data_IF_879808612997
#
_entry.id   IF_879808612997
#
_cell.length_a   1.000
_cell.length_b   1.000
_cell.length_c   1.000
_cell.angle_alpha   90.00
_cell.angle_beta   90.00
_cell.angle_gamma   90.00
#
_symmetry.space_group_name_H-M   'P 1'
#
loop_
_entity.id
_entity.type
_entity.pdbx_description
1 polymer ?
#
# COMPACT_ATOMS: atom_id res chain seq x y z
N UNK A 1 -54.46 -79.64 -1.02
CA UNK A 1 -54.37 -78.71 -0.04
C UNK A 1 -53.80 -77.77 -0.99
N UNK A 2 -53.67 -76.37 -1.00
CA UNK A 2 -53.41 -75.22 -2.19
C UNK A 2 -52.75 -74.49 -0.74
N UNK A 3 -51.70 -74.23 -0.80
CA UNK A 3 -50.83 -73.16 -0.31
C UNK A 3 -50.34 -72.06 -0.81
N UNK A 4 -51.22 -71.08 -0.72
CA UNK A 4 -51.37 -69.66 -1.06
C UNK A 4 -50.29 -69.04 -1.10
N UNK A 5 -48.80 -68.53 -1.14
CA UNK A 5 -47.79 -68.06 -0.61
C UNK A 5 -48.28 -66.36 -1.14
N UNK A 6 -48.37 -65.38 -0.60
CA UNK A 6 -48.60 -63.63 -0.35
C UNK A 6 -47.42 -63.41 -0.91
N UNK A 7 -46.71 -62.69 -2.27
CA UNK A 7 -45.95 -61.71 -1.95
C UNK A 7 -45.94 -60.47 -1.84
N UNK A 8 -45.39 -59.82 -0.99
CA UNK A 8 -45.62 -58.54 -0.49
C UNK A 8 -44.44 -58.24 -1.53
N UNK A 9 -45.00 -56.71 -2.19
CA UNK A 9 -44.05 -56.04 -3.05
C UNK A 9 -43.33 -55.11 -2.16
N UNK A 10 -41.84 -55.10 -2.35
CA UNK A 10 -40.90 -54.39 -1.21
C UNK A 10 -41.06 -52.77 -1.99
N UNK A 11 -41.39 -52.21 -1.56
CA UNK A 11 -41.67 -50.36 -1.60
C UNK A 11 -40.63 -49.77 -1.70
N UNK A 12 -39.56 -49.63 -2.10
CA UNK A 12 -38.13 -49.03 -1.91
C UNK A 12 -38.76 -47.65 -1.80
N UNK A 13 -38.68 -46.62 -0.68
CA UNK A 13 -38.77 -45.17 -0.52
C UNK A 13 -37.26 -44.61 -0.85
N UNK A 14 -37.14 -44.06 -1.34
CA UNK A 14 -35.72 -43.30 -1.75
C UNK A 14 -35.68 -41.85 -1.34
N UNK A 15 -35.63 -41.81 0.08
CA UNK A 15 -35.13 -40.87 0.43
C UNK A 15 -34.25 -39.66 0.25
N UNK A 16 -34.70 -38.40 -0.84
CA UNK A 16 -34.12 -37.70 -1.89
C UNK A 16 -33.99 -36.69 -0.52
N UNK A 17 -32.55 -36.85 -0.10
CA UNK A 17 -31.98 -35.95 0.90
C UNK A 17 -31.88 -34.39 0.10
N UNK A 18 -32.43 -33.54 0.20
CA UNK A 18 -32.45 -32.11 0.26
C UNK A 18 -31.13 -31.65 0.72
N UNK A 19 -29.95 -31.45 0.46
CA UNK A 19 -29.13 -31.01 0.86
C UNK A 19 -29.52 -29.65 0.57
N UNK A 20 -29.92 -28.68 1.52
CA UNK A 20 -30.29 -27.19 1.37
C UNK A 20 -29.09 -26.60 1.56
N UNK A 21 -28.45 -26.55 0.95
CA UNK A 21 -27.20 -25.76 0.86
C UNK A 21 -27.66 -23.91 1.23
N UNK A 22 -27.44 -24.09 2.91
CA UNK A 22 -27.86 -22.83 3.20
C UNK A 22 -27.12 -21.64 3.00
N UNK A 23 -27.28 -20.72 2.60
CA UNK A 23 -26.31 -19.31 1.99
C UNK A 23 -25.13 -19.58 3.74
N UNK A 24 -24.20 -19.55 3.53
CA UNK A 24 -23.31 -19.77 5.07
C UNK A 24 -23.81 -18.27 4.55
N UNK A 25 -23.72 -16.87 5.45
CA UNK A 25 -24.21 -15.71 6.01
C UNK A 25 -22.60 -15.60 6.34
N UNK A 26 -21.68 -15.07 5.19
CA UNK A 26 -20.52 -14.27 5.56
C UNK A 26 -20.43 -14.00 6.72
N UNK A 27 -20.27 -14.53 7.66
CA UNK A 27 -20.00 -13.81 9.08
C UNK A 27 -18.22 -13.02 9.14
N UNK A 28 -19.17 -12.07 9.00
CA UNK A 28 -18.17 -10.64 9.98
C UNK A 28 -16.80 -11.19 10.41
N UNK A 29 -15.89 -11.33 9.49
CA UNK A 29 -14.38 -11.60 10.16
C UNK A 29 -13.81 -10.22 11.17
N UNK A 30 -13.66 -11.00 12.21
CA UNK A 30 -12.99 -9.40 13.13
C UNK A 30 -11.30 -9.76 12.84
N UNK A 31 -10.67 -8.58 12.31
CA UNK A 31 -9.07 -8.44 11.98
C UNK A 31 -8.21 -7.52 13.14
N UNK A 32 -7.24 -7.45 13.51
CA UNK A 32 -6.49 -7.11 14.43
C UNK A 32 -5.67 -6.63 14.00
N UNK A 33 -5.89 -4.82 13.91
CA UNK A 33 -4.92 -4.11 13.49
C UNK A 33 -4.21 -3.46 14.71
N UNK A 34 -2.56 -3.32 14.77
CA UNK A 34 -1.94 -2.90 15.23
C UNK A 34 -1.79 -1.09 14.39
N UNK A 35 -2.00 -0.03 15.65
CA UNK A 35 -2.20 1.24 15.28
C UNK A 35 -0.52 1.76 14.89
N UNK A 36 0.06 1.45 14.49
CA UNK A 36 1.57 2.29 14.57
C UNK A 36 1.77 3.04 13.92
N UNK A 37 1.56 3.40 12.50
CA UNK A 37 1.40 4.13 11.68
C UNK A 37 1.13 5.48 11.50
N UNK A 38 -0.59 5.29 11.73
CA UNK A 38 -1.23 6.43 11.57
C UNK A 38 -0.99 7.53 13.64
N UNK A 39 -1.19 6.51 14.85
CA UNK A 39 -1.26 7.22 16.10
C UNK A 39 0.43 7.07 16.66
N UNK A 40 1.32 6.14 16.10
CA UNK A 40 2.32 6.29 16.61
C UNK A 40 2.65 5.43 18.01
N UNK A 41 3.60 5.45 18.52
CA UNK A 41 4.05 5.07 19.94
C UNK A 41 3.05 6.25 20.86
N UNK A 42 2.44 6.20 21.99
CA UNK A 42 2.64 7.17 22.47
C UNK A 42 2.67 6.64 24.15
N UNK A 43 3.04 7.15 25.24
CA UNK A 43 2.73 7.24 26.67
C UNK A 43 1.66 7.13 27.34
N UNK A 44 0.76 8.23 26.62
CA UNK A 44 -0.47 7.77 27.16
C UNK A 44 -2.05 8.32 25.69
N UNK A 45 -2.72 7.98 25.93
CA UNK A 45 -4.37 8.12 24.76
C UNK A 45 -5.15 8.41 25.87
N UNK A 46 -6.16 9.00 25.06
CA UNK A 46 -7.41 9.50 25.49
C UNK A 46 -8.02 8.60 24.20
N UNK A 47 -9.05 8.15 24.76
CA UNK A 47 -10.23 7.86 23.89
C UNK A 47 -11.87 8.27 24.19
N UNK A 48 -12.00 8.98 23.40
CA UNK A 48 -13.72 9.53 23.71
C UNK A 48 -14.54 8.30 22.56
N UNK A 49 -15.36 7.69 23.23
CA UNK A 49 -16.48 6.81 22.76
C UNK A 49 -17.83 8.12 21.85
N UNK A 50 -17.59 8.22 20.84
CA UNK A 50 -18.12 8.70 19.72
C UNK A 50 -19.63 8.68 19.58
N UNK A 51 -19.68 7.50 19.15
CA UNK A 51 -21.32 6.59 18.79
C UNK A 51 -21.44 5.15 19.26
N UNK A 52 -22.55 4.49 20.14
CA UNK A 52 -22.57 3.42 20.43
C UNK A 52 -22.17 3.13 21.89
N UNK A 53 -22.62 2.09 22.28
CA UNK A 53 -22.46 1.43 23.76
C UNK A 53 -21.06 0.96 23.54
N UNK A 54 -20.12 1.13 24.68
CA UNK A 54 -18.74 -0.02 24.82
C UNK A 54 -18.54 -0.59 25.98
N UNK A 55 -18.31 -1.88 25.76
CA UNK A 55 -17.76 -2.02 27.66
C UNK A 55 -16.16 -2.41 27.65
N UNK A 56 -15.84 -1.82 28.62
CA UNK A 56 -14.37 -1.84 29.16
C UNK A 56 -13.97 -3.61 29.64
N UNK A 57 -13.01 -4.03 29.43
CA UNK A 57 -13.14 -5.26 30.66
C UNK A 57 -11.24 -5.16 30.86
N UNK A 58 -11.25 -5.63 31.90
CA UNK A 58 -9.31 -5.34 32.42
C UNK A 58 -9.58 -6.42 33.56
N UNK A 59 -9.15 -7.96 33.39
CA UNK A 59 -9.22 -8.59 34.34
C UNK A 59 -10.44 -9.20 35.18
N UNK A 60 -11.00 -8.76 36.10
CA UNK A 60 -12.33 -9.24 36.89
C UNK A 60 -12.93 -8.21 36.82
N UNK A 61 -12.74 -6.65 35.93
CA UNK A 61 -13.70 -5.90 35.86
C UNK A 61 -14.13 -5.39 34.59
N UNK A 62 -15.40 -5.05 34.66
CA UNK A 62 -16.37 -5.33 33.59
C UNK A 62 -17.02 -4.11 33.60
N UNK A 63 -17.03 -2.80 33.25
CA UNK A 63 -17.77 -1.25 33.22
C UNK A 63 -18.55 -0.85 31.75
N UNK A 64 -19.49 -0.61 31.54
CA UNK A 64 -20.50 -0.46 30.34
C UNK A 64 -19.93 1.35 30.09
N UNK A 65 -19.95 1.58 28.93
CA UNK A 65 -19.79 3.09 28.92
C UNK A 65 -20.76 3.88 27.30
N UNK A 66 -21.90 3.98 27.49
CA UNK A 66 -22.73 5.12 26.37
C UNK A 66 -21.89 6.23 25.70
N UNK A 67 -22.50 6.70 24.58
CA UNK A 67 -21.54 7.81 23.84
C UNK A 67 -21.39 8.84 24.44
N UNK A 68 -20.34 9.68 24.87
CA UNK A 68 -19.64 10.74 24.95
C UNK A 68 -18.80 10.39 26.51
N UNK A 69 -18.67 8.96 26.52
CA UNK A 69 -17.88 8.80 27.68
C UNK A 69 -16.34 8.89 27.27
N UNK A 70 -15.08 9.44 27.89
CA UNK A 70 -13.61 9.78 28.09
C UNK A 70 -12.91 8.84 28.84
N UNK A 71 -12.18 7.82 28.60
CA UNK A 71 -11.51 7.06 29.01
C UNK A 71 -9.83 7.68 28.52
N UNK A 72 -8.97 8.08 30.01
CA UNK A 72 -7.72 8.21 29.57
C UNK A 72 -6.65 6.97 30.59
N UNK A 73 -5.98 6.46 29.56
CA UNK A 73 -4.81 5.56 29.91
C UNK A 73 -3.34 6.06 29.74
N UNK A 74 -3.00 6.22 30.78
CA UNK A 74 -1.69 6.85 30.92
C UNK A 74 -0.98 5.74 31.65
N UNK A 75 0.19 6.74 32.37
CA UNK A 75 1.19 7.36 33.47
C UNK A 75 0.78 7.49 34.74
N UNK A 76 0.67 6.85 35.69
CA UNK A 76 0.07 7.70 37.07
C UNK A 76 1.26 7.19 38.03
N UNK A 77 2.62 8.08 37.82
CA UNK A 77 3.95 7.89 38.62
C UNK A 77 4.81 6.69 38.13
N UNK A 78 4.29 5.40 38.62
CA UNK A 78 5.54 3.93 38.93
C UNK A 78 4.76 2.89 37.96
N UNK A 79 3.41 3.16 37.86
CA UNK A 79 2.44 2.31 37.09
C UNK A 79 1.49 2.81 36.34
N UNK A 80 1.17 2.21 35.56
CA UNK A 80 -0.19 2.43 33.96
C UNK A 80 -1.30 2.65 34.82
N UNK A 81 -2.38 3.79 34.36
CA UNK A 81 -3.23 4.20 35.17
C UNK A 81 -4.67 4.43 34.08
N UNK A 82 -5.53 4.22 34.23
CA UNK A 82 -6.94 4.16 33.18
C UNK A 82 -7.67 4.93 34.49
N UNK A 83 -8.01 6.44 33.71
CA UNK A 83 -8.77 7.25 34.40
C UNK A 83 -10.31 7.28 33.62
N UNK A 84 -11.57 7.01 34.34
CA UNK A 84 -12.68 7.66 34.13
C UNK A 84 -13.27 8.52 34.24
N UNK A 85 -13.89 9.15 33.50
CA UNK A 85 -14.72 10.47 33.66
C UNK A 85 -14.24 11.06 35.63
N UNK A 86 -13.11 11.02 35.75
CA UNK A 86 -11.94 11.35 36.91
C UNK A 86 -11.88 10.18 38.21
N UNK A 87 -12.11 9.70 37.91
CA UNK A 87 -11.84 8.07 38.86
C UNK A 87 -10.59 7.61 38.17
N UNK A 88 -9.92 6.58 38.84
CA UNK A 88 -8.12 6.52 38.60
C UNK A 88 -8.18 4.95 39.50
N UNK A 89 -8.16 4.12 38.15
CA UNK A 89 -7.73 2.98 38.26
C UNK A 89 -6.51 2.60 38.04
N UNK A 90 -5.77 1.57 38.92
CA UNK A 90 -4.22 1.46 38.59
C UNK A 90 -4.69 0.09 37.88
N UNK A 91 -3.43 -0.04 36.76
CA UNK A 91 -3.61 -0.77 35.92
C UNK A 91 -2.27 -2.00 36.11
N UNK A 92 -2.34 -3.47 36.64
CA UNK A 92 -1.16 -3.97 36.67
C UNK A 92 -0.57 -4.77 34.98
N UNK A 93 0.96 -4.61 35.80
CA UNK A 93 1.89 -5.20 34.58
C UNK A 93 1.46 -6.16 33.86
N UNK A 94 1.43 -6.67 32.69
CA UNK A 94 0.57 -7.32 31.70
C UNK A 94 -0.88 -7.64 31.71
N UNK A 95 -1.46 -7.12 32.47
CA UNK A 95 -3.43 -6.67 32.11
C UNK A 95 -3.31 -6.01 30.35
N UNK A 96 -4.35 -6.60 30.06
CA UNK A 96 -5.06 -6.28 28.79
C UNK A 96 -6.45 -5.56 28.97
N UNK A 97 -6.35 -4.15 28.24
CA UNK A 97 -7.80 -3.32 28.40
C UNK A 97 -8.39 -4.06 27.19
N UNK A 98 -9.34 -4.37 27.26
CA UNK A 98 -10.46 -4.82 26.57
C UNK A 98 -12.19 -3.67 25.85
N UNK A 99 -11.75 -2.98 24.91
CA UNK A 99 -12.89 -2.05 24.89
C UNK A 99 -13.73 -2.73 23.57
N UNK A 100 -14.94 -3.00 23.98
CA UNK A 100 -15.68 -3.90 23.00
C UNK A 100 -16.67 -3.05 22.51
N UNK A 101 -17.18 -2.68 21.10
CA UNK A 101 -18.66 -2.11 20.79
C UNK A 101 -19.65 -3.19 21.37
N UNK A 102 -20.57 -2.94 22.07
CA UNK A 102 -21.73 -3.53 22.75
C UNK A 102 -23.17 -4.18 21.41
N UNK A 103 -22.81 -2.47 20.69
CA UNK A 103 -23.59 -2.39 19.46
C UNK A 103 -22.62 -1.88 18.21
N UNK A 104 -23.04 -1.42 17.07
CA UNK A 104 -22.86 -0.27 16.12
C UNK A 104 -21.77 0.60 16.59
N UNK A 105 -20.86 1.36 16.60
CA UNK A 105 -20.23 1.85 17.44
C UNK A 105 -18.72 2.29 16.68
N UNK A 106 -18.33 3.70 16.79
CA UNK A 106 -17.20 4.81 16.86
C UNK A 106 -16.26 5.03 17.97
N UNK A 107 -15.52 5.11 18.12
CA UNK A 107 -14.48 5.53 19.13
C UNK A 107 -13.11 6.71 18.50
N UNK A 108 -12.68 7.47 18.88
CA UNK A 108 -11.62 8.52 18.93
C UNK A 108 -10.49 8.54 19.37
N UNK A 109 -9.40 7.67 18.89
CA UNK A 109 -8.35 8.04 20.10
C UNK A 109 -7.21 9.03 19.56
N UNK A 110 -7.07 9.88 20.98
CA UNK A 110 -5.85 11.02 20.84
C UNK A 110 -4.73 10.80 21.60
N UNK A 111 -3.48 11.43 21.08
CA UNK A 111 -2.35 11.07 21.71
C UNK A 111 -1.75 12.18 21.95
N UNK A 112 -0.54 12.20 23.13
CA UNK A 112 -0.42 13.41 23.46
C UNK A 112 0.69 14.61 22.09
N UNK A 113 1.02 13.61 20.95
CA UNK A 113 1.84 14.58 19.63
C UNK A 113 0.34 15.47 18.95
N UNK A 114 -0.82 15.60 19.36
CA UNK A 114 -2.07 16.05 18.47
C UNK A 114 -2.34 14.93 17.96
N UNK A 115 -2.18 13.69 17.69
CA UNK A 115 -2.65 12.64 16.57
C UNK A 115 -3.90 12.15 17.19
N UNK A 116 -4.50 12.38 16.11
CA UNK A 116 -5.67 11.63 16.10
C UNK A 116 -6.59 10.70 15.15
N UNK A 117 -7.21 10.07 15.51
CA UNK A 117 -8.15 9.40 14.56
C UNK A 117 -9.41 8.41 15.09
N UNK A 118 -10.36 8.30 14.49
CA UNK A 118 -11.47 7.92 14.45
C UNK A 118 -11.79 6.10 14.12
N UNK A 119 -12.39 5.24 15.01
CA UNK A 119 -11.98 3.61 14.27
C UNK A 119 -13.77 3.29 14.86
N UNK A 120 -13.82 2.13 13.86
CA UNK A 120 -15.11 1.33 14.28
C UNK A 120 -14.64 0.12 15.22
N UNK A 121 -15.20 -0.53 15.27
CA UNK A 121 -15.08 -1.77 15.95
C UNK A 121 -14.26 -1.65 17.73
N UNK A 122 -13.59 -2.39 18.26
CA UNK A 122 -12.77 -2.27 19.20
C UNK A 122 -11.52 -1.75 19.29
N UNK A 123 -10.98 -1.76 20.49
CA UNK A 123 -9.74 -1.35 21.11
C UNK A 123 -8.88 -2.13 22.00
N UNK A 124 -7.74 -3.27 21.90
CA UNK A 124 -7.26 -3.48 22.93
C UNK A 124 -5.92 -2.87 22.92
N UNK A 125 -5.63 -2.53 24.30
CA UNK A 125 -4.89 -1.80 24.57
C UNK A 125 -3.50 -2.66 25.68
N UNK A 126 -2.57 -2.86 25.61
CA UNK A 126 -1.49 -3.53 26.39
C UNK A 126 -0.31 -2.04 26.43
N UNK A 127 0.44 -2.45 27.81
CA UNK A 127 1.46 -1.85 27.95
C UNK A 127 2.48 -2.45 27.42
N UNK A 128 3.61 -2.03 26.87
CA UNK A 128 4.79 -2.85 26.62
C UNK A 128 6.40 -2.11 25.98
N UNK A 129 7.28 -2.17 26.46
CA UNK A 129 8.47 -1.26 26.00
C UNK A 129 8.50 -0.25 26.21
N UNK A 130 7.59 0.70 27.20
CA UNK A 130 7.21 1.99 28.13
C UNK A 130 6.48 2.77 27.08
N UNK A 131 5.61 2.38 25.94
CA UNK A 131 4.36 2.72 25.50
C UNK A 131 3.35 2.05 25.36
N UNK A 132 2.19 2.07 25.03
CA UNK A 132 1.01 1.94 25.33
C UNK A 132 0.86 1.14 23.62
N UNK A 133 0.44 -0.05 23.74
CA UNK A 133 0.28 -1.04 21.98
C UNK A 133 -1.23 -0.98 21.97
N UNK A 134 -1.25 -0.37 20.93
CA UNK A 134 -2.89 -0.04 20.35
C UNK A 134 -3.42 -0.95 18.94
N UNK A 135 -4.36 -1.97 19.65
CA UNK A 135 -4.80 -2.94 18.44
C UNK A 135 -6.35 -2.71 18.22
N UNK A 136 -6.40 -2.04 16.97
CA UNK A 136 -8.28 -2.26 16.60
C UNK A 136 -8.31 -3.54 15.84
N UNK A 137 -9.33 -4.10 16.69
CA UNK A 137 -10.39 -4.77 16.73
C UNK A 137 -11.65 -4.32 15.61
N UNK A 138 -11.46 -4.65 14.73
CA UNK A 138 -12.54 -4.35 13.65
C UNK A 138 -13.04 -5.14 12.06
N UNK A 139 -14.09 -5.66 11.73
CA UNK A 139 -14.66 -6.20 10.97
C UNK A 139 -13.90 -5.88 9.90
N UNK A 140 -13.74 -6.87 8.91
CA UNK A 140 -12.66 -6.63 7.62
C UNK A 140 -13.68 -6.06 7.01
N UNK A 141 -15.06 -5.59 6.39
CA UNK A 141 -15.39 -4.68 5.88
C UNK A 141 -15.16 -3.00 6.33
N UNK A 142 -15.26 -2.65 7.29
CA UNK A 142 -15.32 -1.57 7.97
C UNK A 142 -13.88 -1.25 8.35
N UNK A 143 -12.56 -2.11 7.75
CA UNK A 143 -11.41 -2.36 8.09
C UNK A 143 -11.06 -1.51 6.31
N UNK A 144 -11.69 -2.32 5.90
CA UNK A 144 -11.29 -1.76 3.92
C UNK A 144 -12.13 -0.37 4.17
N UNK A 145 -12.71 -0.06 4.53
CA UNK A 145 -13.45 1.37 4.34
C UNK A 145 -12.63 2.26 4.85
N UNK A 146 -11.58 1.67 5.49
CA UNK A 146 -10.62 2.71 6.16
C UNK A 146 -8.88 2.68 4.96
N UNK A 147 -9.04 1.88 4.10
CA UNK A 147 -7.93 1.44 3.29
C UNK A 147 -8.24 1.67 1.80
N UNK A 148 -9.05 1.53 1.49
CA UNK A 148 -9.55 1.89 -0.11
C UNK A 148 -9.84 2.78 -0.37
N UNK A 149 -10.15 3.79 0.31
CA UNK A 149 -9.72 5.21 -0.10
C UNK A 149 -8.52 5.78 0.09
N UNK A 150 -7.32 5.15 0.88
CA UNK A 150 -6.23 5.71 0.56
C UNK A 150 -5.38 5.23 -0.14
N UNK A 151 -5.58 4.07 -0.53
CA UNK A 151 -5.03 3.56 -2.07
C UNK A 151 -5.47 3.86 -3.14
N UNK A 152 -7.21 3.90 -3.63
CA UNK A 152 -7.81 4.27 -4.57
C UNK A 152 -8.69 5.73 -3.92
N UNK A 153 -8.77 7.10 -4.35
CA UNK A 153 -9.30 8.37 -3.87
C UNK A 153 -10.34 7.92 -4.02
N UNK A 154 -11.56 8.49 -3.12
CA UNK A 154 -13.00 8.96 -3.32
C UNK A 154 -13.34 9.35 -4.53
N UNK A 155 -12.59 9.93 -5.07
CA UNK A 155 -12.55 10.99 -6.05
C UNK A 155 -13.00 9.95 -7.61
N UNK A 156 -12.25 9.09 -7.39
CA UNK A 156 -11.95 7.96 -8.41
C UNK A 156 -13.64 7.04 -8.69
N UNK A 157 -14.62 7.52 -7.93
CA UNK A 157 -15.79 6.84 -7.90
C UNK A 157 -16.64 7.69 -9.10
N UNK A 158 -16.17 8.64 -9.52
CA UNK A 158 -16.65 9.65 -10.68
C UNK A 158 -15.90 8.91 -11.72
N UNK A 159 -16.68 7.91 -12.42
CA UNK A 159 -15.99 7.55 -13.89
C UNK A 159 -14.88 6.67 -13.39
N UNK A 160 -14.59 6.18 -12.68
CA UNK A 160 -13.94 5.27 -12.05
C UNK A 160 -14.42 3.65 -10.80
N UNK A 161 -15.93 3.87 -10.73
CA UNK A 161 -16.41 3.30 -9.60
C UNK A 161 -15.97 0.98 -10.04
N UNK A 162 -15.90 0.69 -11.25
CA UNK A 162 -15.21 -0.74 -10.87
C UNK A 162 -14.21 -0.69 -11.06
N UNK A 163 -13.08 0.54 -11.02
CA UNK A 163 -11.18 0.30 -10.69
C UNK A 163 -11.88 0.63 -8.65
N UNK A 164 -12.38 0.83 -8.29
CA UNK A 164 -12.55 0.81 -6.95
C UNK A 164 -13.05 -1.00 -6.41
N UNK A 165 -14.31 -1.02 -7.30
CA UNK A 165 -14.57 -2.63 -6.87
C UNK A 165 -13.32 -3.64 -7.02
N UNK A 166 -12.45 -2.95 -8.13
CA UNK A 166 -11.46 -4.23 -8.45
C UNK A 166 -10.40 -4.26 -7.14
N UNK A 167 -10.22 -2.60 -6.61
CA UNK A 167 -9.34 -2.50 -5.52
C UNK A 167 -9.91 -2.60 -4.55
N UNK A 168 -11.04 -2.82 -4.23
CA UNK A 168 -11.73 -3.62 -2.87
C UNK A 168 -11.62 -5.05 -2.72
N UNK A 169 -12.16 -5.58 -3.93
CA UNK A 169 -11.65 -7.04 -4.31
C UNK A 169 -9.98 -7.72 -3.89
N UNK A 170 -9.53 -7.03 -4.65
CA UNK A 170 -7.97 -7.17 -4.40
C UNK A 170 -7.91 -6.95 -2.87
N UNK A 171 -7.93 -5.87 -2.23
CA UNK A 171 -7.47 -5.23 -1.01
C UNK A 171 -7.77 -6.16 0.46
N UNK A 172 -9.29 -6.71 0.19
CA UNK A 172 -9.90 -8.12 0.74
C UNK A 172 -9.28 -9.52 0.63
N UNK A 173 -8.78 -9.95 -0.24
CA UNK A 173 -7.86 -11.06 -1.09
C UNK A 173 -6.66 -10.60 -0.67
N UNK A 174 -5.88 -9.77 -0.43
CA UNK A 174 -4.58 -9.34 0.57
C UNK A 174 -4.62 -9.51 2.07
N UNK A 175 -5.72 -8.51 2.19
CA UNK A 175 -6.54 -8.90 4.11
C UNK A 175 -6.20 -10.21 4.36
N UNK A 176 -7.03 -11.03 3.59
CA UNK A 176 -7.58 -12.77 3.82
C UNK A 176 -6.44 -13.23 3.93
N UNK A 177 -5.31 -13.16 3.08
CA UNK A 177 -3.97 -14.08 2.97
C UNK A 177 -3.20 -13.60 4.24
N UNK A 178 -3.23 -12.15 4.17
CA UNK A 178 -2.10 -11.69 5.18
C UNK A 178 -2.48 -12.13 7.29
N UNK A 179 -3.70 -12.20 7.08
CA UNK A 179 -4.08 -12.17 8.60
C UNK A 179 -4.36 -13.59 8.95
N UNK A 180 -4.19 -14.54 7.62
CA UNK A 180 -4.48 -16.19 7.79
C UNK A 180 -6.19 -16.12 8.32
N UNK A 181 -6.89 -15.67 7.43
CA UNK A 181 -8.34 -15.70 7.74
C UNK A 181 -8.71 -14.95 8.77
N UNK A 182 -8.26 -13.91 9.20
CA UNK A 182 -8.26 -13.29 11.01
C UNK A 182 -7.68 -14.11 12.16
N UNK A 183 -7.34 -14.84 11.92
CA UNK A 183 -5.96 -15.60 12.96
C UNK A 183 -4.62 -14.60 13.18
N UNK A 184 -3.81 -13.94 12.20
CA UNK A 184 -2.86 -13.17 12.21
C UNK A 184 -2.88 -11.40 12.59
N UNK A 185 -1.95 -10.87 13.23
CA UNK A 185 -2.35 -9.12 13.39
C UNK A 185 -1.49 -9.22 12.59
N UNK A 186 -2.07 -7.67 11.63
CA UNK A 186 -1.37 -6.93 11.12
C UNK A 186 -1.05 -5.53 11.58
N UNK A 187 -0.77 -4.92 10.86
CA UNK A 187 -0.10 -3.24 11.18
C UNK A 187 -1.21 -2.39 10.38
N UNK A 188 -1.29 -1.01 10.60
CA UNK A 188 -1.81 -0.01 9.82
C UNK A 188 -0.87 0.29 8.84
N UNK A 189 0.32 0.01 8.69
CA UNK A 189 1.18 0.87 7.98
C UNK A 189 1.51 0.58 6.91
N UNK A 190 1.78 1.55 5.27
CA UNK A 190 2.07 1.11 4.31
C UNK A 190 3.65 0.27 3.88
N UNK A 191 4.75 0.10 5.02
CA UNK A 191 5.68 -0.58 4.65
C UNK A 191 5.71 -1.72 5.00
N UNK A 192 4.52 -2.14 5.67
CA UNK A 192 4.62 -3.83 5.87
C UNK A 192 3.35 -3.72 4.99
N UNK A 193 2.18 -3.57 5.52
CA UNK A 193 0.55 -3.96 4.99
C UNK A 193 0.16 -2.80 4.19
N UNK A 194 -1.15 -2.62 4.50
CA UNK A 194 -2.43 -1.28 3.65
C UNK A 194 -1.79 -0.49 4.75
N UNK A 195 -1.90 0.80 4.43
CA UNK A 195 -2.38 2.21 5.19
C UNK A 195 -4.10 1.96 5.07
N UNK A 196 -3.80 2.21 6.60
CA UNK A 196 -5.42 2.20 6.90
C UNK A 196 -5.38 3.40 8.31
N UNK A 197 -6.27 4.29 8.14
CA UNK A 197 -6.37 5.47 8.30
C UNK A 197 -7.32 5.41 9.40
N UNK A 198 -8.68 4.22 9.75
CA UNK A 198 -10.12 3.95 10.17
C UNK A 198 -10.88 4.88 9.67
N UNK A 199 -11.69 6.18 10.30
CA UNK A 199 -13.12 6.62 9.73
C UNK A 199 -12.72 7.54 9.16
N UNK A 200 -11.59 8.03 8.96
CA UNK A 200 -11.28 9.42 8.40
C UNK A 200 -11.12 10.06 7.41
N UNK A 201 -10.97 8.58 6.24
CA UNK A 201 -10.85 8.28 4.82
C UNK A 201 -12.20 7.97 4.28
N UNK A 202 -13.38 7.51 5.24
CA UNK A 202 -14.24 7.21 4.36
C UNK A 202 -15.51 7.48 3.89
N UNK A 203 -15.80 7.30 2.37
CA UNK A 203 -16.77 8.21 1.37
C UNK A 203 -16.94 7.31 0.22
N UNK A 204 -17.21 7.70 -0.48
CA UNK A 204 -17.99 7.37 -1.90
C UNK A 204 -16.96 5.93 -2.15
N UNK A 205 -16.11 5.68 -2.25
CA UNK A 205 -15.30 4.52 -2.18
C UNK A 205 -15.84 3.57 -1.77
N UNK A 206 -16.49 3.58 -0.17
CA UNK A 206 -17.05 2.66 0.64
C UNK A 206 -18.28 1.70 -0.62
N UNK A 207 -18.81 2.17 -1.40
CA UNK A 207 -20.09 1.96 -2.32
C UNK A 207 -19.35 0.70 -2.87
N UNK A 208 -18.30 0.60 -3.27
CA UNK A 208 -17.73 0.07 -4.04
C UNK A 208 -17.53 -1.25 -3.43
N UNK A 209 -16.71 -1.45 -1.25
CA UNK A 209 -16.54 -2.39 -0.62
C UNK A 209 -17.94 -3.14 -0.86
N UNK A 210 -19.09 -2.36 -0.26
CA UNK A 210 -20.24 -2.88 -0.01
C UNK A 210 -21.25 -3.27 -1.64
N UNK A 211 -20.66 -3.33 -2.04
CA UNK A 211 -21.14 -3.49 -3.72
C UNK A 211 -20.54 -5.22 -3.71
N UNK A 212 -19.21 -5.17 -3.52
CA UNK A 212 -18.32 -6.55 -3.79
C UNK A 212 -18.17 -7.17 -2.33
N UNK A 213 -18.98 -6.74 -1.15
CA UNK A 213 -19.03 -7.91 0.00
C UNK A 213 -18.59 -9.07 -0.35
N UNK A 214 -17.58 -9.59 0.63
CA UNK A 214 -17.56 -11.06 0.75
C UNK A 214 -16.93 -11.57 -0.27
N UNK A 215 -16.56 -10.90 -1.68
CA UNK A 215 -16.19 -11.03 -2.66
C UNK A 215 -13.96 -11.41 -2.49
N UNK A 216 -13.42 -12.34 -2.80
CA UNK A 216 -12.05 -12.54 -2.86
C UNK A 216 -11.29 -12.92 -4.36
N UNK A 217 -9.99 -12.62 -4.56
CA UNK A 217 -9.39 -13.21 -5.57
C UNK A 217 -8.97 -14.61 -5.26
N UNK A 218 -9.23 -15.53 -6.14
CA UNK A 218 -9.11 -17.42 -6.01
C UNK A 218 -7.97 -17.79 -6.93
N UNK A 219 -7.24 -18.60 -6.76
CA UNK A 219 -6.49 -19.67 -7.85
C UNK A 219 -7.83 -20.44 -8.42
N UNK A 220 -7.71 -20.55 -9.94
CA UNK A 220 -8.87 -20.89 -10.58
C UNK A 220 -8.78 -22.52 -10.59
N UNK A 221 -7.75 -22.91 -10.09
CA UNK A 221 -7.70 -24.56 -10.00
C UNK A 221 -7.49 -25.41 -8.09
N UNK A 222 -7.08 -24.02 -7.25
CA UNK A 222 -7.29 -25.02 -5.85
C UNK A 222 -7.94 -24.01 -5.26
N UNK A 223 -8.59 -23.17 -5.49
CA UNK A 223 -9.93 -22.37 -4.71
C UNK A 223 -8.91 -21.38 -3.38
N UNK A 224 -8.16 -21.35 -3.44
CA UNK A 224 -6.97 -20.73 -2.49
C UNK A 224 -6.97 -19.40 -2.48
N UNK A 225 -7.12 -18.13 -1.61
CA UNK A 225 -6.51 -17.15 -2.13
C UNK A 225 -5.04 -16.76 -2.36
N UNK A 226 -4.94 -15.77 -3.52
CA UNK A 226 -3.84 -15.16 -3.89
C UNK A 226 -2.98 -14.33 -3.51
N UNK A 227 -1.63 -13.83 -3.41
CA UNK A 227 -1.33 -13.32 -3.44
C UNK A 227 -2.02 -11.33 -4.09
N UNK A 228 -2.99 -11.10 -3.53
CA UNK A 228 -3.16 -10.01 -4.69
C UNK A 228 -2.51 -8.43 -4.80
N UNK A 229 -1.79 -8.56 -5.47
CA UNK A 229 -0.49 -7.09 -4.98
C UNK A 229 -1.13 -6.25 -5.89
N UNK A 230 -0.99 -4.68 -4.88
CA UNK A 230 -1.45 -3.80 -6.22
C UNK A 230 -0.22 -2.62 -6.44
N UNK A 231 -0.03 -2.07 -7.32
CA UNK A 231 0.63 -0.71 -6.86
C UNK A 231 0.25 0.35 -8.22
N UNK A 232 0.71 1.46 -7.41
CA UNK A 232 -0.12 2.97 -7.95
C UNK A 232 0.27 2.65 -9.89
N UNK A 233 1.30 2.92 -9.92
CA UNK A 233 1.65 2.98 -11.66
C UNK A 233 2.36 1.95 -12.06
N UNK A 234 1.96 1.10 -13.27
CA UNK A 234 3.07 0.13 -13.64
C UNK A 234 3.92 0.76 -14.64
N UNK A 235 3.83 1.97 -14.83
CA UNK A 235 5.02 2.67 -16.29
C UNK A 235 4.60 2.18 -17.03
N UNK A 236 3.46 1.39 -17.33
CA UNK A 236 3.27 0.81 -19.23
C UNK A 236 3.84 -0.82 -18.99
N UNK A 237 3.89 -1.05 -17.69
CA UNK A 237 4.71 -2.77 -18.12
C UNK A 237 4.73 -3.32 -16.48
N UNK A 238 3.45 -3.96 -16.19
CA UNK A 238 3.37 -4.65 -14.96
C UNK A 238 4.51 -5.57 -14.66
N UNK A 239 5.22 -6.00 -13.21
CA UNK A 239 6.37 -6.61 -12.61
C UNK A 239 6.27 -7.62 -12.77
N UNK A 240 6.93 -9.04 -12.83
CA UNK A 240 6.83 -9.95 -12.31
C UNK A 240 7.52 -10.10 -10.44
N UNK A 241 6.44 -10.82 -9.79
CA UNK A 241 6.67 -11.19 -8.14
C UNK A 241 8.14 -11.03 -7.74
N UNK A 242 8.77 -12.53 -8.59
CA UNK A 242 10.04 -12.90 -8.32
C UNK A 242 11.16 -12.23 -8.81
N UNK A 243 11.02 -10.51 -9.69
CA UNK A 243 11.78 -10.06 -10.06
C UNK A 243 11.95 -9.01 -8.52
N UNK A 244 11.19 -8.93 -7.77
CA UNK A 244 10.97 -7.96 -6.63
C UNK A 244 11.89 -8.31 -5.57
N UNK A 245 10.79 -9.63 -5.09
CA UNK A 245 11.19 -10.54 -3.66
C UNK A 245 11.70 -11.73 -3.68
N UNK A 246 11.95 -12.21 -4.64
CA UNK A 246 12.66 -13.39 -5.39
C UNK A 246 11.36 -14.95 -5.03
N UNK A 247 10.29 -14.55 -4.73
CA UNK A 247 9.25 -15.69 -4.61
C UNK A 247 8.88 -16.05 -6.07
N UNK A 248 8.61 -17.02 -6.51
CA UNK A 248 7.24 -17.53 -7.99
C UNK A 248 6.33 -17.52 -7.08
N UNK A 249 5.85 -16.70 -8.17
CA UNK A 249 4.10 -16.46 -7.70
C UNK A 249 3.41 -16.15 -9.20
N UNK A 250 3.01 -16.98 -9.72
CA UNK A 250 1.86 -17.91 -11.26
C UNK A 250 1.10 -16.54 -11.55
N UNK A 251 0.39 -15.84 -10.21
CA UNK A 251 -0.59 -15.19 -10.62
C UNK A 251 -0.02 -13.75 -10.89
N UNK A 252 1.20 -13.30 -9.94
CA UNK A 252 1.67 -11.75 -10.35
C UNK A 252 2.91 -12.11 -11.27
N UNK A 253 2.69 -12.14 -13.01
CA UNK A 253 3.84 -12.16 -13.54
C UNK A 253 3.86 -11.18 -14.49
N UNK A 254 5.08 -10.54 -15.16
CA UNK A 254 5.07 -9.39 -16.03
C UNK A 254 4.39 -9.73 -17.26
N UNK A 255 3.55 -8.45 -17.49
CA UNK A 255 3.01 -8.48 -19.29
C UNK A 255 3.01 -6.70 -19.13
N UNK A 256 2.87 -6.85 -20.44
CA UNK A 256 2.25 -5.13 -21.01
C UNK A 256 1.26 -4.66 -20.25
N UNK A 257 1.62 -3.06 -20.18
CA UNK A 257 0.22 -2.29 -19.30
C UNK A 257 -0.21 -1.53 -20.08
N UNK A 258 -0.68 -1.26 -20.96
CA UNK A 258 -0.78 0.11 -21.98
C UNK A 258 -2.28 0.73 -21.67
N UNK A 259 -2.89 0.25 -20.62
CA UNK A 259 -3.73 1.08 -19.59
C UNK A 259 -3.20 2.13 -18.43
N UNK A 260 -2.32 1.78 -18.28
CA UNK A 260 -1.15 2.73 -17.97
C UNK A 260 -0.73 3.83 -18.22
N UNK A 261 -0.38 3.94 -19.05
CA UNK A 261 0.31 5.01 -20.19
C UNK A 261 -0.93 5.95 -20.94
N UNK A 262 0.17 7.14 -20.30
CA UNK A 262 -0.95 8.28 -20.55
C UNK A 262 -1.98 9.01 -19.54
N UNK A 263 -1.20 8.22 -18.45
CA UNK A 263 -2.23 8.63 -17.11
C UNK A 263 -1.80 8.85 -16.39
N UNK A 264 -2.36 9.55 -15.11
CA UNK A 264 -1.70 9.71 -13.73
C UNK A 264 -0.74 10.84 -13.51
N UNK A 265 -0.81 11.73 -14.39
CA UNK A 265 -0.41 12.91 -14.45
C UNK A 265 1.48 12.72 -13.83
N UNK A 266 1.72 13.12 -12.95
CA UNK A 266 3.13 13.25 -12.65
C UNK A 266 4.16 11.60 -11.79
N UNK A 267 2.78 10.70 -12.09
CA UNK A 267 3.32 9.51 -11.59
C UNK A 267 3.38 8.65 -13.13
N UNK A 268 3.09 8.91 -14.28
CA UNK A 268 3.24 8.45 -15.19
C UNK A 268 4.49 8.55 -16.06
N UNK A 269 4.98 10.15 -15.58
CA UNK A 269 6.33 10.50 -16.19
C UNK A 269 7.02 11.25 -15.34
N UNK A 270 8.39 11.14 -14.14
CA UNK A 270 8.97 11.84 -13.66
C UNK A 270 9.96 11.79 -13.67
N UNK A 271 10.80 13.32 -13.44
CA UNK A 271 12.31 13.47 -13.67
C UNK A 271 12.97 13.66 -11.98
N UNK A 272 14.36 12.78 -11.83
CA UNK A 272 14.69 13.42 -10.53
C UNK A 272 16.21 13.71 -10.85
N UNK A 273 16.75 14.74 -10.00
CA UNK A 273 18.36 15.32 -10.90
C UNK A 273 18.86 15.33 -9.30
N UNK A 274 20.14 14.57 -9.36
CA UNK A 274 21.29 14.82 -8.16
C UNK A 274 22.23 15.10 -9.15
N UNK A 275 23.33 15.80 -7.94
CA UNK A 275 24.92 16.21 -7.88
C UNK A 275 25.42 14.74 -7.93
N UNK A 276 26.62 14.90 -8.77
CA UNK A 276 27.75 13.85 -8.65
C UNK A 276 27.72 13.36 -7.02
N UNK A 277 28.49 14.22 -6.11
CA UNK A 277 29.43 14.10 -4.99
C UNK A 277 28.04 13.39 -3.95
N UNK A 278 26.37 14.24 -4.42
CA UNK A 278 25.01 13.65 -3.41
C UNK A 278 24.96 12.32 -3.82
N UNK A 279 25.16 12.10 -5.12
CA UNK A 279 24.45 10.35 -5.33
C UNK A 279 26.03 9.63 -4.99
N UNK A 280 26.87 10.21 -4.85
CA UNK A 280 28.47 8.83 -4.28
C UNK A 280 28.17 9.11 -2.90
N UNK A 281 27.92 9.72 -2.40
CA UNK A 281 27.83 10.20 -0.80
C UNK A 281 26.90 9.09 -0.22
N UNK A 282 25.88 8.75 -1.12
CA UNK A 282 24.41 8.48 -0.28
C UNK A 282 25.16 6.67 -0.43
N UNK A 283 26.19 6.20 -1.34
CA UNK A 283 26.45 4.84 -1.01
C UNK A 283 27.84 4.63 -1.06
N UNK A 284 28.77 5.38 -0.17
CA UNK A 284 29.70 5.66 0.22
C UNK A 284 31.02 5.82 -0.75
N UNK A 285 30.51 6.44 -1.61
CA UNK A 285 31.73 7.06 -3.06
C UNK A 285 32.17 8.08 -2.78
N UNK A 286 32.72 8.58 -3.54
CA UNK A 286 33.48 9.72 -4.15
C UNK A 286 32.66 10.58 -4.81
N UNK A 287 32.68 11.16 -5.72
CA UNK A 287 31.80 12.12 -6.88
C UNK A 287 31.56 10.72 -7.94
N UNK A 288 30.36 10.81 -8.37
CA UNK A 288 30.04 9.58 -9.27
C UNK A 288 30.50 9.92 -10.81
N UNK A 289 31.36 9.31 -11.09
CA UNK A 289 31.57 9.56 -12.46
C UNK A 289 30.73 8.68 -13.93
N UNK A 290 30.56 7.72 -13.67
CA UNK A 290 29.33 6.59 -14.09
C UNK A 290 28.80 5.87 -13.81
N UNK A 291 27.51 5.76 -14.29
CA UNK A 291 26.36 5.01 -14.01
C UNK A 291 25.44 3.69 -14.75
N UNK A 292 25.49 2.61 -14.50
CA UNK A 292 25.27 1.65 -15.69
C UNK A 292 24.24 1.15 -14.86
N UNK A 293 22.91 0.55 -15.56
CA UNK A 293 21.97 0.12 -15.30
C UNK A 293 21.54 -1.78 -15.71
N UNK A 294 21.54 -2.30 -14.87
CA UNK A 294 21.07 -3.71 -15.37
C UNK A 294 19.37 -3.83 -15.01
N UNK A 295 18.79 -4.27 -16.34
CA UNK A 295 17.45 -4.19 -16.24
C UNK A 295 17.17 -5.64 -16.30
N UNK A 296 15.92 -5.77 -16.08
CA UNK A 296 14.66 -7.17 -16.43
C UNK A 296 14.34 -6.44 -17.46
N UNK A 297 13.79 -8.06 -18.13
CA UNK A 297 12.61 -8.14 -19.40
C UNK A 297 11.88 -6.96 -19.55
N UNK A 298 11.24 -6.46 -18.32
CA UNK A 298 10.01 -5.45 -18.20
C UNK A 298 10.50 -4.37 -18.33
N UNK A 299 11.87 -3.94 -18.37
CA UNK A 299 12.53 -2.71 -18.77
C UNK A 299 12.66 -1.82 -16.94
N UNK A 300 12.45 -2.55 -16.01
CA UNK A 300 12.68 -1.99 -14.72
C UNK A 300 13.87 -2.39 -14.30
N UNK A 301 14.56 -1.20 -13.64
CA UNK A 301 16.27 -1.52 -13.06
C UNK A 301 16.13 -2.36 -12.34
N UNK A 302 17.07 -3.89 -12.41
CA UNK A 302 17.26 -4.65 -12.00
C UNK A 302 18.17 -4.29 -10.42
N UNK A 303 19.52 -3.57 -10.97
CA UNK A 303 20.47 -3.34 -10.46
C UNK A 303 21.16 -1.72 -10.89
N UNK A 304 22.13 -0.85 -10.11
CA UNK A 304 22.74 0.19 -10.69
C UNK A 304 24.27 0.00 -10.10
N UNK A 305 25.12 0.19 -11.04
CA UNK A 305 26.57 -0.06 -10.92
C UNK A 305 26.61 1.34 -11.17
N UNK A 306 27.18 1.88 -10.12
CA UNK A 306 28.05 3.22 -9.49
C UNK A 306 29.16 3.29 -9.72
N UNK A 307 30.02 4.11 -10.66
CA UNK A 307 31.60 4.48 -10.37
C UNK A 307 31.78 6.06 -10.27
N UNK A 308 33.00 5.87 -8.99
CA UNK A 308 33.06 7.24 -8.61
C UNK A 308 34.80 7.57 -9.67
N UNK A 309 35.26 8.98 -9.42
CA UNK A 309 35.73 8.86 -9.97
C UNK A 309 37.51 8.43 -9.64
N UNK A 310 37.70 8.16 -8.42
CA UNK A 310 38.69 7.39 -7.62
C UNK A 310 38.32 5.74 -8.33
N UNK A 311 38.20 5.65 -9.35
CA UNK A 311 37.50 3.99 -9.96
C UNK A 311 37.35 3.25 -8.58
N UNK A 312 36.59 3.49 -7.34
CA UNK A 312 35.71 3.12 -6.72
C UNK A 312 34.22 2.56 -6.94
N UNK A 313 33.63 1.15 -6.83
CA UNK A 313 32.19 0.96 -7.66
C UNK A 313 31.63 0.71 -6.46
N UNK A 314 30.62 0.71 -6.41
CA UNK A 314 29.19 0.09 -5.45
C UNK A 314 28.18 -0.66 -6.54
N UNK A 315 27.77 -2.04 -6.38
CA UNK A 315 26.55 -1.98 -6.80
C UNK A 315 24.96 -2.32 -6.38
N UNK A 316 24.32 -1.56 -6.54
CA UNK A 316 22.48 -1.32 -5.64
C UNK A 316 21.69 -2.01 -6.54
N UNK A 317 20.83 -2.76 -5.68
CA UNK A 317 19.50 -3.14 -6.37
C UNK A 317 18.51 -2.04 -6.90
N UNK A 318 18.12 -2.12 -7.71
CA UNK A 318 17.29 -1.26 -7.88
C UNK A 318 16.39 -0.59 -7.36
N UNK A 319 15.46 -1.04 -6.67
CA UNK A 319 14.54 -0.80 -5.64
C UNK A 319 15.57 -0.01 -4.47
N UNK A 320 16.45 -0.39 -3.81
CA UNK A 320 17.16 -0.15 -2.69
C UNK A 320 17.76 1.00 -3.56
N UNK A 321 18.04 1.24 -4.50
CA UNK A 321 18.70 2.93 -5.05
C UNK A 321 17.38 3.63 -5.05
N UNK A 322 16.35 3.34 -5.61
CA UNK A 322 15.40 4.14 -5.12
C UNK A 322 14.69 4.74 -3.93
N UNK A 323 14.60 3.51 -2.69
CA UNK A 323 14.65 3.96 -1.77
C UNK A 323 15.84 5.17 -0.85
N UNK A 324 17.13 5.45 -1.60
CA UNK A 324 17.90 6.04 -0.84
C UNK A 324 17.45 7.68 -1.06
N UNK A 325 16.72 7.98 -2.00
CA UNK A 325 16.10 9.50 -2.83
C UNK A 325 14.87 9.69 -2.12
N UNK A 326 13.77 8.27 -1.90
CA UNK A 326 12.46 8.19 -1.62
C UNK A 326 12.46 7.47 -0.37
N UNK A 327 12.52 8.11 0.55
CA UNK A 327 12.36 7.56 1.82
C UNK A 327 10.70 7.29 1.61
N UNK A 328 9.73 6.26 2.08
CA UNK A 328 8.18 5.87 2.26
C UNK A 328 7.65 7.10 2.45
N UNK A 329 6.11 7.28 2.54
CA UNK A 329 5.45 8.13 3.41
C UNK A 329 6.01 9.65 2.84
N UNK A 330 6.21 9.92 1.96
CA UNK A 330 6.87 11.78 1.53
C UNK A 330 5.77 11.87 0.97
N UNK A 331 5.63 13.25 0.76
CA UNK A 331 4.60 13.67 -0.37
C UNK A 331 5.01 13.55 -1.39
N UNK A 332 3.57 13.12 -2.37
CA UNK A 332 4.65 13.13 -3.82
C UNK A 332 5.21 14.23 -4.58
N UNK A 333 6.35 14.25 -4.91
CA UNK A 333 6.91 15.56 -5.38
C UNK A 333 6.77 15.34 -6.93
N UNK A 334 6.86 16.40 -7.79
CA UNK A 334 7.38 16.28 -9.29
C UNK A 334 8.60 16.13 -9.59
N UNK A 335 9.64 16.25 -8.47
CA UNK A 335 10.97 15.97 -8.42
C UNK A 335 11.75 14.92 -7.81
N UNK A 336 10.40 13.79 -7.30
CA UNK A 336 10.92 12.54 -6.54
C UNK A 336 11.26 11.50 -7.25
N UNK A 337 11.74 10.80 -6.70
CA UNK A 337 12.18 9.24 -7.39
C UNK A 337 10.99 8.35 -7.36
N UNK A 338 10.07 7.71 -8.04
CA UNK A 338 8.90 7.15 -7.70
C UNK A 338 8.90 5.86 -8.05
N UNK A 339 9.64 5.08 -8.99
CA UNK A 339 9.76 4.10 -9.26
C UNK A 339 11.43 3.28 -9.78
N UNK A 340 11.14 1.61 -9.81
CA UNK A 340 12.22 1.31 -10.18
C UNK A 340 12.21 1.05 -12.00
N UNK A 341 11.54 2.19 -12.40
CA UNK A 341 11.44 1.80 -14.26
C UNK A 341 11.63 3.43 -14.84
N UNK A 342 13.21 3.33 -14.68
CA UNK A 342 13.65 4.69 -15.32
C UNK A 342 15.47 4.38 -16.17
N UNK A 343 15.72 5.47 -16.66
CA UNK A 343 16.74 5.69 -17.25
C UNK A 343 18.07 6.63 -16.50
N UNK A 344 19.39 6.47 -17.40
CA UNK A 344 19.86 8.09 -16.46
C UNK A 344 20.71 8.54 -16.87
N UNK A 345 21.19 9.69 -17.01
CA UNK A 345 22.07 10.10 -17.86
C UNK A 345 22.69 11.54 -17.18
N UNK A 346 24.18 11.24 -17.44
CA UNK A 346 25.12 12.18 -17.29
C UNK A 346 24.85 13.48 -17.78
N UNK A 347 24.85 14.70 -17.26
CA UNK A 347 25.08 15.94 -17.55
C UNK A 347 26.64 16.48 -16.86
N UNK A 348 27.35 16.69 -17.88
CA UNK A 348 28.55 17.56 -17.41
C UNK A 348 28.98 19.27 -17.74
N UNK A 349 29.30 19.74 -17.11
CA UNK A 349 29.42 20.71 -16.89
C UNK A 349 31.13 21.20 -18.16
N UNK A 350 30.92 21.65 -19.10
CA UNK A 350 31.93 21.84 -20.29
C UNK A 350 32.74 23.10 -19.40
N UNK A 351 33.73 23.50 -19.51
CA UNK A 351 34.62 24.26 -18.77
C UNK A 351 34.38 25.68 -19.69
N UNK A 352 33.75 26.05 -20.61
CA UNK A 352 33.84 27.31 -21.34
C UNK A 352 32.33 27.93 -22.14
N UNK A 353 31.50 26.90 -23.00
CA UNK A 353 30.35 27.69 -23.04
C UNK A 353 29.15 26.51 -23.21
N UNK A 354 28.53 26.11 -22.39
CA UNK A 354 27.43 25.67 -22.48
C UNK A 354 27.82 24.11 -21.52
N UNK A 355 26.12 23.73 -21.78
CA UNK A 355 26.10 22.36 -21.23
C UNK A 355 26.34 21.46 -22.30
N UNK A 356 27.41 20.50 -22.25
CA UNK A 356 27.23 19.63 -23.74
C UNK A 356 26.71 18.01 -23.17
N UNK A 357 26.00 17.40 -23.95
CA UNK A 357 25.24 16.35 -23.76
C UNK A 357 26.33 15.29 -23.85
N UNK A 358 27.30 14.57 -23.06
CA UNK A 358 28.14 13.23 -23.78
C UNK A 358 26.77 12.27 -24.18
N UNK A 359 26.50 12.49 -25.16
CA UNK A 359 25.39 10.99 -25.56
C UNK A 359 26.49 10.02 -26.79
N UNK A 360 27.72 9.78 -26.32
CA UNK A 360 28.43 9.06 -27.07
C UNK A 360 28.28 7.75 -26.42
N UNK A 361 27.95 7.33 -25.42
CA UNK A 361 28.15 5.96 -24.77
C UNK A 361 26.95 5.04 -25.10
N UNK A 362 25.72 5.50 -24.98
CA UNK A 362 24.41 4.71 -25.29
C UNK A 362 24.09 4.18 -26.88
N UNK A 363 24.41 2.63 -27.03
CA UNK A 363 23.90 2.42 -28.28
C UNK A 363 22.61 3.05 -28.52
N UNK A 364 22.86 3.07 -29.62
CA UNK A 364 21.12 3.74 -31.02
C UNK A 364 19.90 3.17 -30.77
N UNK A 365 18.93 3.42 -29.98
CA UNK A 365 17.69 3.65 -30.09
C UNK A 365 17.43 4.68 -30.61
N UNK A 366 16.88 4.85 -31.31
CA UNK A 366 15.77 6.18 -32.19
C UNK A 366 15.68 7.03 -31.14
N UNK A 367 16.15 8.47 -31.04
CA UNK A 367 16.21 9.66 -30.36
C UNK A 367 14.75 10.16 -30.85
N UNK A 368 15.14 10.12 -32.37
CA UNK A 368 13.88 10.96 -33.22
C UNK A 368 12.40 11.05 -32.84
N UNK A 369 11.93 10.11 -32.09
CA UNK A 369 10.69 10.37 -32.03
C UNK A 369 10.17 10.70 -30.56
N UNK A 370 10.73 10.53 -29.10
CA UNK A 370 10.45 11.01 -28.13
C UNK A 370 10.67 12.49 -28.02
N UNK A 371 11.81 13.19 -29.03
CA UNK A 371 12.09 14.45 -28.77
C UNK A 371 10.53 15.63 -29.14
N UNK A 372 9.59 15.13 -29.77
CA UNK A 372 8.70 15.69 -30.69
C UNK A 372 7.70 15.61 -29.93
N UNK A 373 7.03 14.38 -29.03
CA UNK A 373 5.97 14.38 -27.59
C UNK A 373 6.32 14.67 -26.65
N UNK A 374 7.10 15.24 -26.13
CA UNK A 374 7.61 15.56 -24.53
C UNK A 374 8.08 17.24 -25.02
N UNK A 375 8.00 18.22 -25.48
CA UNK A 375 8.85 19.52 -25.55
C UNK A 375 7.88 19.90 -24.20
N UNK A 376 7.89 20.29 -23.04
CA UNK A 376 7.89 20.65 -21.74
C UNK A 376 8.49 22.09 -22.78
N UNK A 377 7.56 23.51 -22.51
CA UNK A 377 8.15 24.67 -22.93
C UNK A 377 9.50 24.91 -22.32
N UNK A 378 10.80 24.93 -23.36
CA UNK A 378 11.85 25.36 -22.88
C UNK A 378 12.79 26.16 -22.38
N UNK A 379 11.60 27.51 -21.69
CA UNK A 379 11.22 28.37 -20.71
C UNK A 379 11.60 27.90 -19.40
N UNK A 380 10.95 26.77 -18.68
CA UNK A 380 11.20 26.04 -17.65
C UNK A 380 12.10 24.53 -17.21
N UNK A 381 13.18 24.94 -17.85
CA UNK A 381 14.21 23.69 -17.96
C UNK A 381 15.54 24.77 -17.22
N UNK A 382 15.95 26.05 -17.49
CA UNK A 382 16.94 26.64 -16.91
C UNK A 382 16.72 26.92 -15.63
N UNK A 383 15.68 27.58 -15.75
CA UNK A 383 15.66 27.97 -13.82
C UNK A 383 15.46 26.35 -13.02
N UNK A 384 15.23 25.28 -13.20
CA UNK A 384 15.39 24.26 -12.79
C UNK A 384 17.25 23.95 -12.61
N UNK A 385 17.44 23.81 -13.39
CA UNK A 385 19.08 23.04 -13.23
C UNK A 385 19.58 23.91 -12.62
N UNK A 386 19.10 25.31 -12.70
CA UNK A 386 20.54 26.54 -11.78
C UNK A 386 19.74 26.62 -10.23
N UNK A 387 18.30 26.11 -9.99
CA UNK A 387 18.05 26.03 -8.43
C UNK A 387 18.56 24.57 -8.07
N UNK A 388 18.85 23.75 -8.83
CA UNK A 388 19.35 22.27 -8.42
C UNK A 388 20.59 22.44 -8.19
N UNK A 389 21.72 22.88 -9.29
CA UNK A 389 22.95 23.79 -9.12
C UNK A 389 23.36 24.45 -7.86
N UNK A 390 22.50 25.38 -7.95
CA UNK A 390 22.66 26.04 -6.81
C UNK A 390 22.40 25.63 -4.86
N UNK A 391 21.52 25.04 -4.93
CA UNK A 391 20.98 24.08 -4.15
C UNK A 391 21.36 22.83 -3.26
N UNK A 392 22.34 21.95 -4.09
CA UNK A 392 23.26 21.02 -4.04
C UNK A 392 24.70 21.38 -3.82
N UNK A 393 25.15 22.67 -4.40
CA UNK A 393 26.27 23.16 -4.11
C UNK A 393 26.87 24.23 -2.72
N UNK A 394 25.61 24.37 -1.68
CA UNK A 394 25.96 24.96 -0.42
C UNK A 394 26.54 26.43 -0.88
N UNK A 395 26.42 27.56 -0.07
CA UNK A 395 26.58 28.34 0.03
C UNK A 395 28.08 28.61 -0.53
N UNK A 396 29.08 28.07 -0.79
CA UNK A 396 30.34 28.00 -0.72
C UNK A 396 30.94 28.14 -2.20
N UNK A 397 31.40 29.35 -2.55
CA UNK A 397 31.91 30.49 -3.93
C UNK A 397 32.48 29.82 -5.22
N UNK A 398 32.65 28.58 -5.00
CA UNK A 398 33.74 28.45 -5.77
C UNK A 398 32.91 26.83 -6.78
N UNK A 399 32.77 27.35 -7.73
CA UNK A 399 32.16 26.06 -9.21
C UNK A 399 32.67 24.99 -9.05
N UNK A 400 31.79 23.65 -8.59
CA UNK A 400 31.85 22.31 -8.30
C UNK A 400 32.40 21.72 -10.26
N UNK A 401 33.52 20.94 -9.72
CA UNK A 401 34.15 20.36 -10.93
C UNK A 401 33.06 19.14 -11.58
N UNK A 402 32.41 19.00 -10.53
CA UNK A 402 31.39 17.78 -10.77
C UNK A 402 30.03 17.59 -11.41
N UNK A 403 29.62 17.23 -12.05
CA UNK A 403 28.42 17.14 -12.99
C UNK A 403 26.85 16.74 -12.46
N UNK A 404 26.21 16.78 -13.06
CA UNK A 404 24.70 16.13 -12.29
C UNK A 404 23.95 14.96 -13.32
N UNK A 405 23.55 14.03 -12.50
CA UNK A 405 22.71 13.08 -12.96
C UNK A 405 21.45 13.57 -13.55
N UNK A 406 20.76 13.05 -14.59
CA UNK A 406 19.17 13.06 -14.71
C UNK A 406 18.83 11.94 -14.55
N UNK A 407 17.53 11.19 -14.04
CA UNK A 407 16.98 10.07 -13.80
C UNK A 407 15.67 10.64 -14.46
N UNK A 408 15.22 9.93 -15.93
CA UNK A 408 14.17 9.93 -16.22
C UNK A 408 13.36 8.44 -16.05
N UNK A 409 11.93 8.43 -15.04
CA UNK A 409 11.35 7.18 -15.55
C UNK A 409 9.82 7.11 -15.39
N UNK A 410 8.96 6.26 -15.10
CA UNK A 410 7.85 5.98 -15.31
C UNK A 410 7.03 5.46 -14.37
N UNK A 411 6.12 4.98 -13.87
CA UNK A 411 5.47 4.42 -12.65
C UNK A 411 5.72 5.13 -11.39
N UNK A 412 4.88 4.58 -10.61
CA UNK A 412 5.18 4.64 -8.87
C UNK A 412 4.78 2.95 -8.23
N UNK A 413 5.87 3.06 -7.35
CA UNK A 413 6.03 1.90 -6.73
C UNK A 413 6.28 0.38 -7.40
N UNK A 414 6.40 -0.74 -6.67
CA UNK A 414 6.93 -1.98 -7.65
C UNK A 414 7.08 -2.56 -8.77
N UNK A 415 5.30 -1.77 -9.02
CA UNK A 415 4.49 -2.16 -10.62
C UNK A 415 4.14 -3.33 -10.52
N UNK A 416 4.18 -4.21 -9.58
CA UNK A 416 3.64 -6.19 -9.44
C UNK A 416 1.97 -5.87 -9.47
N UNK A 417 1.29 -6.73 -10.17
CA UNK A 417 -0.06 -6.78 -9.91
C UNK A 417 -0.71 -6.08 -10.68
N UNK A 418 -2.01 -5.28 -9.71
CA UNK A 418 -3.21 -4.42 -9.87
C UNK A 418 -2.17 -2.97 -10.20
N UNK A 419 -2.39 -2.79 -11.23
CA UNK A 419 -1.90 -0.62 -11.34
C UNK A 419 -3.03 -0.49 -11.49
N UNK A 420 -2.90 0.58 -9.94
CA UNK A 420 -4.67 1.33 -9.87
C UNK A 420 -4.37 2.64 -11.02
N UNK A 421 -3.46 3.27 -12.02
CA UNK A 421 -3.87 4.03 -12.52
C UNK A 421 -4.40 3.38 -13.75
N UNK A 422 -3.93 1.85 -13.91
CA UNK A 422 -4.05 1.47 -15.40
C UNK A 422 -5.53 0.66 -14.82
N UNK A 423 -6.07 0.28 -14.30
CA UNK A 423 -7.38 0.04 -13.42
C UNK A 423 -8.52 1.00 -13.77
N UNK A 424 -7.95 2.55 -12.97
CA UNK A 424 -9.16 3.37 -13.26
C UNK A 424 -9.22 3.68 -14.70
N UNK A 425 -8.35 3.63 -15.68
CA UNK A 425 -8.39 4.00 -16.99
C UNK A 425 -8.77 2.79 -18.09
N UNK A 426 -8.70 1.70 -17.30
CA UNK A 426 -9.66 0.44 -17.78
C UNK A 426 -11.07 0.80 -17.44
N UNK A 427 -11.45 1.11 -16.25
CA UNK A 427 -12.86 1.62 -15.76
C UNK A 427 -13.03 2.70 -16.55
N UNK A 428 -12.83 3.60 -17.01
CA UNK A 428 -13.32 4.94 -17.95
C UNK A 428 -13.61 4.43 -19.37
N UNK A 429 -12.48 3.17 -19.78
CA UNK A 429 -12.61 2.71 -21.26
C UNK A 429 -14.16 1.80 -20.71
N UNK A 430 -15.06 1.50 -20.03
CA UNK A 430 -15.86 0.74 -19.49
C UNK A 430 -15.73 -0.73 -19.29
N UNK A 431 -14.57 -1.25 -19.06
CA UNK A 431 -14.18 -2.52 -18.41
C UNK A 431 -14.93 -2.61 -16.94
N UNK A 432 -15.17 -3.67 -16.68
CA UNK A 432 -16.08 -4.41 -15.69
C UNK A 432 -14.73 -5.02 -14.37
N UNK A 433 -15.18 -4.38 -13.11
CA UNK A 433 -13.82 -5.20 -12.35
C UNK A 433 -13.32 -6.24 -12.28
N UNK A 434 -15.01 -7.37 -12.77
CA UNK A 434 -14.27 -8.79 -13.12
C UNK A 434 -13.18 -8.94 -14.04
N UNK A 435 -12.99 -7.81 -15.73
CA UNK A 435 -12.29 -7.66 -16.76
C UNK A 435 -11.08 -7.04 -15.87
N UNK A 436 -11.20 -6.31 -14.83
CA UNK A 436 -9.87 -5.24 -14.57
C UNK A 436 -9.10 -6.44 -13.87
N UNK A 437 -9.72 -7.35 -12.57
CA UNK A 437 -8.65 -8.38 -12.12
C UNK A 437 -8.64 -9.55 -12.94
N UNK A 438 -9.13 -10.24 -14.12
CA UNK A 438 -8.74 -11.11 -14.77
C UNK A 438 -7.25 -10.61 -15.76
N UNK A 439 -7.48 -9.39 -16.21
CA UNK A 439 -6.48 -8.32 -16.77
C UNK A 439 -4.84 -8.54 -15.91
N UNK A 440 -5.13 -8.33 -14.58
CA UNK A 440 -4.14 -8.39 -13.68
C UNK A 440 -3.10 -9.24 -13.08
N UNK A 441 -4.34 -10.31 -12.71
CA UNK A 441 -3.45 -11.64 -12.31
C UNK A 441 -3.94 -12.82 -13.01
N UNK A 442 -3.05 -13.90 -13.18
CA UNK A 442 -3.05 -14.92 -14.00
C UNK A 442 -3.85 -15.89 -13.03
N UNK A 443 -4.86 -16.78 -14.51
CA UNK A 443 -5.18 -18.07 -13.19
C UNK A 443 -5.93 -18.32 -12.70
N UNK A 444 -6.91 -17.24 -11.87
CA UNK A 444 -7.69 -16.75 -11.24
C UNK A 444 -9.02 -16.67 -11.30
N UNK A 445 -10.01 -16.39 -10.60
CA UNK A 445 -11.32 -16.40 -10.33
C UNK A 445 -12.06 -15.82 -8.83
N UNK A 446 -13.22 -15.25 -8.85
CA UNK A 446 -13.88 -14.34 -7.90
C UNK A 446 -14.50 -15.47 -7.51
N UNK A 447 -14.64 -15.59 -6.20
CA UNK A 447 -15.10 -16.00 -5.35
C UNK A 447 -15.70 -15.80 -4.23
N UNK A 448 -16.74 -15.90 -3.75
CA UNK A 448 -17.37 -15.19 -2.47
C UNK A 448 -16.92 -16.29 -0.83
N UNK A 449 -15.86 -15.44 -0.02
CA UNK A 449 -15.31 -15.90 1.08
C UNK A 449 -16.30 -16.16 2.32
#
# INVERSE_FOLDING_TARGET
MLQIIYRLPFLWIASLILVLAQPTLCQAKMVSVELVWNLGQAGWVQIDIEKGDYQLSMDTVTRKFPAGSTLQVGWGGWTPVLRINHEEFQIFSGSVLEIKGINSGSLRVKTPEGKEAAYRGGLQLNWQDGHWRLVNQVDSEDYLKGVVPIEMSNEWAKGGSEALKAQAVAARTYLVKQTDNGSKMITDSPDIHQAYAGMSVEGEASKAIEATRGEIIVDAQTEQPIDALYSSHSGGYAEDAKNVWGNTDIHNVSHPDPYSQGVGGAVNYWRFIVSAPLLGSKFGLGPVRDVKLDKFPSGRVKSVKLEDEFGQTATVKGRAFVQAFYPFGQPIRKEAFLGSFFEAQAVVKSDSHGISDSAGLFGSFGYSGFLELARPNQQEQGPLLSKVLSSSLGTSAAPQPFGVFIFEGRGWGHGVGMSQWGAYHMAQLGYKYQEIIAYYYNHVSISKG
#
